data_IF_282721527357
#
_entry.id   IF_282721527357
#
_cell.length_a   1.000
_cell.length_b   1.000
_cell.length_c   1.000
_cell.angle_alpha   90.00
_cell.angle_beta   90.00
_cell.angle_gamma   90.00
#
_symmetry.space_group_name_H-M   'P 1'
#
loop_
_entity.id
_entity.type
_entity.pdbx_description
1 polymer ?
#
# COMPACT_ATOMS: atom_id res chain seq x y z
N UNK A 1 5.33 -13.53 -11.70
CA UNK A 1 4.43 -12.70 -11.58
C UNK A 1 5.40 -11.48 -11.80
N UNK A 2 5.17 -10.39 -11.86
CA UNK A 2 5.48 -8.89 -11.78
C UNK A 2 5.10 -7.96 -10.77
N UNK A 3 5.20 -8.60 -9.46
CA UNK A 3 4.57 -7.49 -8.52
C UNK A 3 5.00 -6.29 -8.37
N UNK A 4 5.87 -5.52 -8.99
CA UNK A 4 6.31 -4.11 -8.73
C UNK A 4 5.09 -3.23 -8.62
N UNK A 5 5.00 -2.36 -7.80
CA UNK A 5 4.46 -1.62 -7.28
C UNK A 5 4.74 -0.21 -8.19
N UNK A 6 4.13 0.11 -9.05
CA UNK A 6 4.82 1.49 -10.31
C UNK A 6 4.03 2.73 -10.24
N UNK A 7 2.61 2.89 -9.54
CA UNK A 7 1.84 3.53 -8.96
C UNK A 7 1.44 3.87 -7.63
N UNK A 8 1.01 4.59 -6.63
CA UNK A 8 0.43 4.30 -5.53
C UNK A 8 -0.46 5.86 -5.24
N UNK A 9 -1.90 5.71 -4.71
CA UNK A 9 -2.39 6.95 -4.70
C UNK A 9 -3.21 6.57 -3.43
N UNK A 10 -3.59 8.28 -3.07
CA UNK A 10 -4.02 7.84 -1.54
C UNK A 10 -5.54 8.01 -2.08
N UNK A 11 -6.94 6.75 -1.67
CA UNK A 11 -8.45 7.59 -2.00
C UNK A 11 -8.85 7.99 -0.88
N UNK A 12 -9.01 7.30 0.25
CA UNK A 12 -9.73 7.63 1.26
C UNK A 12 -9.18 7.33 2.77
N UNK A 13 -9.84 7.39 4.11
CA UNK A 13 -9.58 6.19 5.15
C UNK A 13 -8.12 6.02 5.33
N UNK A 14 -8.00 4.81 5.18
CA UNK A 14 -6.86 3.60 5.00
C UNK A 14 -6.77 3.03 3.57
N UNK A 15 -7.56 3.71 2.10
CA UNK A 15 -7.62 3.04 1.12
C UNK A 15 -6.44 3.40 0.14
N UNK A 16 -5.67 3.01 -0.49
CA UNK A 16 -4.90 3.20 -1.72
C UNK A 16 -5.08 2.32 -2.68
N UNK A 17 -5.20 3.02 -3.57
CA UNK A 17 -5.08 2.93 -5.17
C UNK A 17 -3.82 1.97 -5.58
N UNK A 18 -3.40 1.47 -6.22
CA UNK A 18 -2.34 1.02 -6.71
C UNK A 18 -2.04 0.38 -8.20
N UNK A 19 -0.92 0.26 -9.10
CA UNK A 19 -0.73 -0.18 -10.06
C UNK A 19 0.53 -0.77 -10.01
N UNK A 20 0.19 -1.87 -10.76
CA UNK A 20 1.32 -3.19 -10.59
C UNK A 20 1.89 -2.86 -12.29
N UNK A 21 2.91 -3.42 -11.93
CA UNK A 21 3.90 -3.54 -13.55
C UNK A 21 3.09 -4.19 -14.32
N UNK A 22 2.64 -5.41 -14.10
CA UNK A 22 1.86 -6.32 -15.12
C UNK A 22 0.14 -5.77 -15.41
N UNK A 23 0.48 -4.92 -14.94
CA UNK A 23 -0.73 -3.54 -15.68
C UNK A 23 -1.92 -4.56 -15.04
N UNK A 24 -1.79 -4.76 -13.84
CA UNK A 24 -3.15 -5.03 -12.72
C UNK A 24 -3.15 -3.68 -12.00
N UNK A 25 -4.60 -3.26 -11.70
CA UNK A 25 -4.56 -1.87 -10.86
C UNK A 25 -5.87 -2.46 -9.89
N UNK A 26 -5.89 -1.66 -9.37
CA UNK A 26 -7.02 -1.78 -7.82
C UNK A 26 -6.72 -0.88 -6.49
N UNK A 27 -8.02 -1.37 -5.62
CA UNK A 27 -8.20 -0.34 -4.69
C UNK A 27 -7.52 -1.22 -3.27
N UNK A 28 -7.35 -0.76 -2.49
CA UNK A 28 -6.76 -1.84 -1.23
C UNK A 28 -7.02 -0.96 -0.08
N UNK A 29 -7.74 -1.76 0.98
CA UNK A 29 -7.95 -1.30 2.67
C UNK A 29 -7.81 -1.88 3.40
N UNK A 30 -6.01 -0.82 3.72
CA UNK A 30 -5.26 -1.45 5.11
C UNK A 30 -5.35 -0.85 6.15
N UNK A 31 -6.56 -0.40 6.63
CA UNK A 31 -7.43 -0.58 8.09
C UNK A 31 -7.49 -2.49 8.87
N UNK A 32 -7.74 -3.14 8.28
CA UNK A 32 -7.64 -4.48 9.16
C UNK A 32 -6.18 -4.71 9.27
N UNK A 33 -4.90 -4.28 8.61
CA UNK A 33 -3.55 -5.16 8.45
C UNK A 33 -2.80 -3.89 9.84
N UNK A 34 -3.56 -2.62 10.18
CA UNK A 34 -2.97 -1.83 11.16
C UNK A 34 -2.89 -2.14 12.43
N UNK A 35 -2.16 -3.71 12.69
CA UNK A 35 -2.44 -4.23 13.92
C UNK A 35 -0.48 -4.73 14.07
N UNK A 36 -0.20 -4.69 15.48
CA UNK A 36 0.94 -4.53 16.15
C UNK A 36 1.54 -3.00 16.11
N UNK A 37 2.72 -3.34 16.99
CA UNK A 37 3.61 -1.79 17.70
C UNK A 37 4.08 -1.40 15.95
N UNK A 38 4.31 -2.04 15.00
CA UNK A 38 4.98 -1.50 13.67
C UNK A 38 3.96 -0.61 12.82
N UNK A 39 2.46 -0.79 12.68
CA UNK A 39 1.64 -0.57 12.26
C UNK A 39 0.75 0.69 12.92
N UNK A 40 0.40 0.31 14.36
CA UNK A 40 -0.48 1.34 15.30
C UNK A 40 0.14 3.06 15.27
N UNK A 41 0.97 3.36 14.55
CA UNK A 41 1.27 4.62 13.90
C UNK A 41 0.43 4.93 13.03
N UNK A 42 0.32 3.63 11.94
CA UNK A 42 -0.55 4.27 10.79
C UNK A 42 -1.79 4.29 10.96
N UNK A 43 -2.65 4.15 12.25
CA UNK A 43 -3.85 4.60 12.37
C UNK A 43 -3.89 5.96 12.53
N UNK A 44 -2.73 7.19 12.51
CA UNK A 44 -2.76 8.27 12.25
C UNK A 44 -3.23 8.32 10.84
N UNK A 45 -4.13 9.20 10.29
CA UNK A 45 -4.42 9.47 8.92
C UNK A 45 -3.49 10.12 8.47
N UNK A 46 -2.96 11.30 9.09
CA UNK A 46 -1.63 12.21 9.04
C UNK A 46 -0.47 11.21 8.32
N UNK A 47 -0.08 10.40 9.05
CA UNK A 47 0.61 9.70 9.05
C UNK A 47 0.67 8.61 7.53
N UNK A 48 -0.34 8.30 7.72
CA UNK A 48 -0.85 7.09 6.42
C UNK A 48 -0.39 7.54 5.38
N UNK A 49 -1.08 8.99 4.77
CA UNK A 49 -0.96 9.54 3.92
C UNK A 49 0.39 9.77 3.54
N UNK A 50 1.51 9.37 4.13
CA UNK A 50 2.95 9.83 4.14
C UNK A 50 3.57 8.61 3.44
N UNK A 51 2.52 7.26 2.91
CA UNK A 51 3.31 6.65 1.90
C UNK A 51 4.24 7.24 0.83
N UNK A 52 4.86 6.14 0.60
CA UNK A 52 5.70 6.37 -0.48
C UNK A 52 5.61 5.13 -1.88
N UNK A 53 5.84 5.38 -2.79
CA UNK A 53 6.45 3.78 -3.28
C UNK A 53 8.07 3.81 -3.65
N UNK A 54 9.07 2.74 -2.72
CA UNK A 54 9.88 2.80 -2.70
C UNK A 54 10.40 2.36 -4.49
N UNK A 55 11.79 2.89 -4.78
CA UNK A 55 12.28 2.57 -6.03
C UNK A 55 13.26 1.05 -5.55
N UNK A 56 13.53 0.55 -5.02
CA UNK A 56 14.05 -0.69 -4.35
C UNK A 56 13.31 -2.15 -3.92
N UNK A 57 12.66 -1.23 -3.35
CA UNK A 57 11.67 -2.81 -3.17
C UNK A 57 10.25 -2.64 -3.90
N UNK A 58 10.24 -1.46 -4.59
CA UNK A 58 8.92 -1.48 -5.92
C UNK A 58 7.64 -2.21 -4.78
N UNK A 59 7.59 -1.46 -3.69
CA UNK A 59 6.39 -1.00 -2.82
C UNK A 59 5.78 -0.49 -1.54
N UNK A 60 5.06 -0.02 -1.14
CA UNK A 60 4.27 0.75 -0.34
C UNK A 60 5.35 0.65 1.35
N UNK A 61 6.33 2.21 1.30
CA UNK A 61 6.91 1.98 2.37
C UNK A 61 6.61 3.88 3.34
N UNK A 62 6.17 3.48 4.56
CA UNK A 62 5.63 5.00 5.22
C UNK A 62 7.32 5.65 6.40
N UNK A 63 7.37 6.90 6.47
CA UNK A 63 8.22 7.24 7.15
C UNK A 63 8.24 6.29 8.73
N UNK A 64 7.74 5.64 9.39
CA UNK A 64 8.18 5.31 10.49
C UNK A 64 9.29 3.74 10.07
N UNK A 65 9.04 3.51 8.99
CA UNK A 65 9.74 2.26 8.36
C UNK A 65 8.67 0.60 7.97
N UNK A 66 7.50 1.07 8.21
CA UNK A 66 6.37 0.28 8.20
C UNK A 66 6.41 -0.23 6.69
N UNK A 67 5.97 -1.61 6.09
CA UNK A 67 6.14 -1.37 4.29
C UNK A 67 5.06 -2.58 4.61
N UNK A 68 4.31 -3.32 3.19
CA UNK A 68 3.69 -4.16 3.34
C UNK A 68 4.70 -4.84 1.75
N UNK A 69 4.14 -6.37 1.64
CA UNK A 69 4.80 -7.17 1.20
C UNK A 69 4.16 -6.88 -0.94
N UNK A 70 4.45 -6.51 -2.04
CA UNK A 70 3.92 -6.33 -3.09
C UNK A 70 3.26 -7.61 -3.56
N UNK A 71 3.43 -8.71 -3.12
CA UNK A 71 2.46 -9.59 -3.32
C UNK A 71 1.54 -9.65 -2.85
N UNK A 72 1.78 -9.15 -1.25
CA UNK A 72 0.63 -9.35 -0.65
C UNK A 72 -0.56 -8.21 -1.07
N UNK A 73 -0.13 -6.88 -1.36
CA UNK A 73 -0.95 -6.22 -1.92
C UNK A 73 -1.26 -6.27 -3.62
N UNK A 74 -0.52 -7.01 -4.31
CA UNK A 74 -1.48 -7.46 -5.37
C UNK A 74 -2.78 -8.42 -4.84
N UNK A 75 -2.46 -9.27 -3.65
CA UNK A 75 -3.23 -10.57 -3.86
C UNK A 75 -4.54 -9.77 -3.20
N UNK A 76 -4.60 -8.42 -2.66
CA UNK A 76 -5.75 -8.04 -2.11
C UNK A 76 -6.26 -6.86 -2.81
N UNK A 77 -5.62 -6.58 -3.27
CA UNK A 77 -6.31 -5.02 -4.42
C UNK A 77 -7.65 -5.91 -4.94
N UNK A 78 -8.62 -5.42 -4.79
CA UNK A 78 -10.11 -4.92 -5.28
C UNK A 78 -9.97 -4.62 -7.11
N UNK A 79 -9.66 -5.61 -7.80
CA UNK A 79 -9.08 -4.72 -9.33
C UNK A 79 -10.86 -3.94 -9.84
N UNK A 80 -10.58 -2.69 -10.07
CA UNK A 80 -11.18 -1.47 -10.39
C UNK A 80 -11.30 -2.25 -12.23
N UNK A 81 -12.71 -2.51 -12.70
CA UNK A 81 -13.32 -2.85 -13.54
C UNK A 81 -13.18 -1.82 -14.81
#
# INVERSE_FOLDING_TARGET
>A
MDYHVTEAQYVSGYVVRLKFRDGTEGEIDLKPELTGPMFEPLRDIELFQRFRVDAEFHTLVWPNGADFAPEFLHDNVRVTA
#
